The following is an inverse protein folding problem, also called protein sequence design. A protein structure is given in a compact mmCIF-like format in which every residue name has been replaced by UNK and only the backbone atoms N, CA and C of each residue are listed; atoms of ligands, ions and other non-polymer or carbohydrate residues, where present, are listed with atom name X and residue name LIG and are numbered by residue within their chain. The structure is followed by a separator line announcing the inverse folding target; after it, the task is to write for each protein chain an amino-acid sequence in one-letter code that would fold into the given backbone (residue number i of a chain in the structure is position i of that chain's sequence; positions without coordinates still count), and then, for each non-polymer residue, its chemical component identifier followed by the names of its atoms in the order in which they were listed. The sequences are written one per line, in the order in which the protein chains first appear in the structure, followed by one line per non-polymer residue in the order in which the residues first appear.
data_IF_565410092939
#
_entry.id   IF_565410092939
#
_cell.length_a   1.000
_cell.length_b   1.000
_cell.length_c   1.000
_cell.angle_alpha   90.00
_cell.angle_beta   90.00
_cell.angle_gamma   90.00
#
_symmetry.space_group_name_H-M   'P 1'
#
loop_
_entity.id
_entity.type
_entity.pdbx_description
1 polymer ?
#
# COMPACT_ATOMS: atom_id res chain seq x y z
N UNK A 1 11.51 -16.71 -14.96
CA UNK A 1 10.35 -16.66 -14.57
C UNK A 1 8.83 -17.05 -15.81
N UNK A 2 7.96 -18.38 -14.85
CA UNK A 2 6.98 -18.23 -16.04
C UNK A 2 6.34 -17.31 -16.59
N UNK A 3 5.38 -17.87 -17.48
CA UNK A 3 4.76 -16.42 -18.22
C UNK A 3 5.31 -14.74 -18.63
N UNK A 4 6.92 -14.96 -18.72
CA UNK A 4 7.58 -13.59 -18.64
C UNK A 4 6.92 -12.55 -19.89
N UNK A 5 6.27 -12.84 -20.84
CA UNK A 5 5.59 -11.90 -21.74
C UNK A 5 4.34 -11.15 -21.24
N UNK A 6 3.92 -12.16 -20.66
CA UNK A 6 2.31 -11.63 -20.41
C UNK A 6 2.54 -10.74 -19.04
N UNK A 7 3.40 -11.25 -17.83
CA UNK A 7 4.15 -10.36 -16.78
C UNK A 7 4.42 -9.12 -17.33
N UNK A 8 5.13 -8.99 -18.68
CA UNK A 8 6.17 -7.47 -19.08
C UNK A 8 4.71 -6.81 -19.42
N UNK A 9 3.82 -7.43 -20.58
CA UNK A 9 2.93 -6.58 -21.10
C UNK A 9 2.19 -5.85 -19.84
N UNK A 10 1.24 -6.67 -18.57
CA UNK A 10 1.20 -5.87 -17.37
C UNK A 10 1.65 -5.22 -17.11
N UNK A 11 2.78 -5.04 -16.34
CA UNK A 11 4.00 -4.38 -15.78
C UNK A 11 3.56 -2.91 -16.77
N UNK A 12 4.07 -3.08 -18.35
CA UNK A 12 3.47 -2.00 -19.18
C UNK A 12 2.68 -1.28 -19.30
N UNK A 13 1.03 -1.57 -19.15
CA UNK A 13 0.42 -1.35 -19.21
C UNK A 13 0.26 -0.30 -17.40
N UNK A 14 0.65 -1.24 -16.63
CA UNK A 14 0.38 -0.33 -15.10
C UNK A 14 1.64 0.56 -14.82
N UNK A 15 2.77 1.04 -15.75
CA UNK A 15 3.61 2.03 -15.33
C UNK A 15 3.15 2.85 -16.33
N UNK A 16 2.43 2.99 -17.46
CA UNK A 16 1.59 4.11 -18.44
C UNK A 16 1.04 4.28 -17.52
N UNK A 17 -0.45 3.82 -17.24
CA UNK A 17 -1.42 3.69 -16.86
C UNK A 17 -1.25 4.98 -15.10
N UNK A 18 -0.72 4.00 -14.80
CA UNK A 18 -0.11 4.70 -13.59
C UNK A 18 0.56 6.08 -13.08
N UNK A 19 1.34 6.29 -14.20
CA UNK A 19 2.28 7.32 -14.50
C UNK A 19 0.91 9.04 -14.79
N UNK A 20 -0.28 8.44 -16.16
CA UNK A 20 -1.14 9.41 -16.00
C UNK A 20 -1.72 9.45 -15.10
N UNK A 21 -2.51 8.38 -14.86
CA UNK A 21 -3.81 8.48 -12.77
C UNK A 21 -2.42 9.78 -11.86
N UNK A 22 -1.20 9.23 -11.92
CA UNK A 22 -0.57 10.03 -10.90
C UNK A 22 -0.17 11.20 -11.37
N UNK A 23 0.09 11.66 -12.71
CA UNK A 23 0.49 12.97 -12.67
C UNK A 23 -1.28 13.70 -13.27
N UNK A 24 -2.03 13.07 -12.84
CA UNK A 24 -3.09 13.52 -13.18
C UNK A 24 -4.01 14.39 -12.09
N UNK A 25 -3.65 12.93 -11.22
CA UNK A 25 -3.50 13.51 -9.43
C UNK A 25 -3.04 14.60 -9.16
N UNK A 26 -2.06 15.11 -9.48
CA UNK A 26 -0.68 15.85 -8.62
C UNK A 26 -1.08 16.58 -9.25
N UNK A 27 -1.16 17.19 -11.03
CA UNK A 27 -1.13 18.33 -11.76
C UNK A 27 -2.26 18.97 -12.44
N UNK A 28 -3.47 18.43 -11.93
CA UNK A 28 -4.81 18.76 -12.72
C UNK A 28 -5.28 19.92 -11.15
N UNK A 29 -5.50 21.07 -11.48
CA UNK A 29 -5.80 22.30 -10.82
C UNK A 29 -7.32 22.76 -11.30
N UNK A 30 -8.00 22.43 -12.31
CA UNK A 30 -9.13 23.02 -12.85
C UNK A 30 -10.45 23.07 -11.54
N UNK A 31 -11.17 23.91 -11.22
CA UNK A 31 -12.44 23.96 -10.43
C UNK A 31 -12.31 25.27 -9.44
N UNK A 32 -13.16 25.32 -8.28
CA UNK A 32 -13.70 26.73 -7.92
C UNK A 32 -12.71 26.53 -6.71
N UNK A 33 -11.69 26.09 -6.29
CA UNK A 33 -11.28 25.86 -5.34
C UNK A 33 -11.76 25.17 -3.82
N UNK A 34 -11.22 25.10 -2.82
CA UNK A 34 -11.84 24.52 -1.92
C UNK A 34 -13.14 24.83 -1.45
N UNK A 35 -14.02 24.94 -0.52
CA UNK A 35 -15.34 25.03 -0.05
C UNK A 35 -16.20 23.95 0.99
N UNK A 36 -16.51 24.83 2.16
CA UNK A 36 -17.22 23.64 2.84
C UNK A 36 -18.61 23.33 2.37
N UNK A 37 -19.08 21.71 3.03
CA UNK A 37 -20.02 21.18 2.24
C UNK A 37 -20.82 20.47 3.66
N UNK A 38 -22.21 21.05 3.55
CA UNK A 38 -22.84 20.03 4.99
C UNK A 38 -22.91 18.74 3.90
N UNK A 39 -22.41 17.55 5.23
CA UNK A 39 -22.70 15.76 5.04
C UNK A 39 -24.01 15.52 5.55
N UNK A 40 -24.13 14.51 5.04
CA UNK A 40 -25.68 13.16 5.00
C UNK A 40 -25.91 13.48 6.60
N UNK A 41 -25.36 13.50 7.29
CA UNK A 41 -24.70 13.04 9.09
C UNK A 41 -25.31 14.95 9.71
N UNK A 42 -24.78 15.90 8.71
CA UNK A 42 -25.21 17.07 9.23
C UNK A 42 -24.00 17.82 9.97
N UNK A 43 -22.40 17.24 9.49
CA UNK A 43 -21.28 17.76 9.66
C UNK A 43 -20.82 18.54 8.78
N UNK A 44 -19.99 19.20 8.68
CA UNK A 44 -19.64 20.11 7.83
C UNK A 44 -18.16 19.49 7.57
N UNK A 45 -17.95 19.09 6.10
CA UNK A 45 -16.39 19.00 6.04
C UNK A 45 -15.98 19.87 4.48
N UNK A 46 -14.51 20.62 4.82
CA UNK A 46 -14.01 20.95 3.48
C UNK A 46 -13.91 19.91 2.14
N UNK A 47 -14.27 20.24 0.99
CA UNK A 47 -14.05 19.67 0.00
C UNK A 47 -12.98 20.53 -0.90
N UNK A 48 -12.25 19.45 -1.87
CA UNK A 48 -10.97 19.95 -2.44
C UNK A 48 -11.20 21.01 -3.83
N UNK A 49 -12.26 20.25 -4.23
CA UNK A 49 -13.23 21.64 -5.22
C UNK A 49 -11.73 21.63 -6.64
N UNK A 50 -11.08 20.60 -6.60
CA UNK A 50 -10.14 21.18 -7.67
C UNK A 50 -9.39 20.06 -8.37
N UNK A 51 -9.61 19.50 -9.82
CA UNK A 51 -8.60 18.45 -10.60
C UNK A 51 -9.84 17.15 -10.48
N UNK A 52 -9.57 16.07 -10.40
CA UNK A 52 -9.61 14.77 -10.62
C UNK A 52 -10.19 14.49 -9.19
N UNK A 53 -9.15 15.17 -7.87
CA UNK A 53 -10.18 14.77 -6.43
C UNK A 53 -10.84 15.93 -6.10
N UNK A 54 -11.48 16.71 -7.17
CA UNK A 54 -12.16 17.83 -6.76
C UNK A 54 -13.19 17.50 -6.07
N UNK A 55 -13.79 16.52 -5.76
CA UNK A 55 -15.25 15.93 -4.78
C UNK A 55 -14.82 15.18 -3.83
N UNK A 56 -13.28 15.05 -3.54
CA UNK A 56 -12.56 14.64 -2.47
C UNK A 56 -12.96 15.17 -1.35
N UNK A 57 -13.16 15.18 0.20
CA UNK A 57 -12.68 16.05 1.41
C UNK A 57 -10.98 16.81 1.03
N UNK A 58 -10.61 18.14 1.61
CA UNK A 58 -9.89 18.74 0.72
C UNK A 58 -8.56 18.07 2.16
N UNK A 59 -8.72 17.41 3.04
CA UNK A 59 -7.52 16.80 4.01
C UNK A 59 -6.74 15.28 2.89
N UNK A 60 -8.09 14.88 2.62
CA UNK A 60 -8.18 13.28 2.20
C UNK A 60 -7.50 13.59 0.74
N UNK A 61 -7.63 14.40 -0.50
CA UNK A 61 -7.28 15.38 -1.16
C UNK A 61 -6.35 14.99 -1.63
N UNK A 62 -5.18 15.77 -0.25
CA UNK A 62 -3.47 16.32 -0.52
C UNK A 62 -2.83 14.78 0.11
N UNK A 63 -3.76 13.79 0.62
CA UNK A 63 -3.21 12.50 1.09
C UNK A 63 -3.38 11.75 -0.46
N UNK A 64 -3.72 12.03 -0.77
CA UNK A 64 -4.28 11.29 -2.51
C UNK A 64 -2.92 11.42 -3.75
N UNK A 65 -2.40 13.19 -3.43
CA UNK A 65 -1.56 13.74 -4.07
C UNK A 65 -0.39 13.39 -3.54
N UNK A 66 -0.07 13.15 -2.20
CA UNK A 66 0.97 12.37 -1.93
C UNK A 66 1.59 11.37 -2.22
N UNK A 67 0.33 10.46 -2.45
CA UNK A 67 0.57 8.92 -2.59
C UNK A 67 0.70 9.15 -4.45
N UNK A 68 0.02 9.41 -5.17
CA UNK A 68 0.47 10.14 -6.34
C UNK A 68 2.13 10.48 -7.11
N UNK A 69 2.73 11.30 -5.83
CA UNK A 69 3.96 11.82 -5.98
C UNK A 69 4.64 10.27 -5.45
N UNK A 70 4.48 9.34 -4.25
CA UNK A 70 4.93 8.21 -4.15
C UNK A 70 5.09 7.28 -5.29
N UNK A 71 4.01 7.11 -5.56
CA UNK A 71 3.64 6.14 -7.00
C UNK A 71 4.80 6.53 -8.17
N UNK A 72 4.76 8.05 -8.44
CA UNK A 72 5.25 8.27 -9.48
C UNK A 72 7.53 7.91 -9.35
N UNK A 73 7.74 8.68 -8.17
CA UNK A 73 8.98 8.83 -7.84
C UNK A 73 9.28 7.25 -7.34
N UNK A 74 8.23 6.38 -6.42
CA UNK A 74 8.88 5.16 -6.21
C UNK A 74 8.33 4.32 -6.80
N UNK A 75 6.79 4.12 -6.82
CA UNK A 75 6.19 2.83 -6.93
C UNK A 75 6.58 2.40 -8.54
N UNK A 76 7.06 3.12 -9.80
CA UNK A 76 6.91 2.87 -10.93
C UNK A 76 8.87 2.38 -10.77
N UNK A 77 9.26 3.42 -10.50
CA UNK A 77 10.92 2.84 -10.70
C UNK A 77 11.59 1.68 -10.21
N UNK A 78 10.61 1.00 -9.12
CA UNK A 78 10.80 0.17 -8.40
C UNK A 78 9.64 -1.32 -9.24
N UNK A 79 8.97 -1.11 -9.71
CA UNK A 79 7.97 -2.02 -10.95
C UNK A 79 8.73 -1.85 -11.60
N UNK A 80 9.86 -1.13 -12.60
CA UNK A 80 10.29 -1.30 -13.75
C UNK A 80 11.70 -2.05 -13.24
N UNK A 81 12.44 -1.47 -12.47
CA UNK A 81 14.02 -2.26 -11.56
C UNK A 81 13.54 -3.74 -11.43
N UNK A 82 12.64 -3.99 -10.69
CA UNK A 82 11.99 -5.52 -10.42
C UNK A 82 12.10 -6.24 -11.37
N UNK A 83 11.27 -6.02 -12.15
CA UNK A 83 10.97 -6.56 -13.99
C UNK A 83 12.38 -6.62 -14.40
N UNK A 84 13.28 -5.97 -14.44
CA UNK A 84 14.53 -5.91 -15.50
C UNK A 84 14.99 -7.04 -14.53
N UNK A 85 15.36 -6.82 -12.65
CA UNK A 85 15.94 -7.91 -12.37
C UNK A 85 15.25 -9.64 -12.28
N UNK A 86 14.23 -9.38 -12.26
CA UNK A 86 13.05 -10.72 -12.59
C UNK A 86 13.99 -10.94 -13.48
N UNK A 87 13.60 -10.65 -14.60
CA UNK A 87 14.37 -11.32 -16.05
C UNK A 87 15.89 -11.68 -15.84
N UNK A 88 16.80 -11.12 -15.58
CA UNK A 88 17.98 -11.80 -14.97
C UNK A 88 17.55 -13.22 -14.47
N UNK A 89 16.65 -13.67 -13.81
CA UNK A 89 16.79 -14.51 -12.94
C UNK A 89 16.56 -14.59 -11.40
N UNK A 90 16.73 -13.02 -11.25
CA UNK A 90 17.52 -12.87 -9.96
C UNK A 90 16.17 -12.94 -8.73
N UNK A 91 16.18 -13.94 -7.66
CA UNK A 91 14.98 -13.98 -7.24
C UNK A 91 14.70 -12.66 -6.17
N UNK A 92 15.80 -11.61 -5.47
CA UNK A 92 15.41 -10.54 -5.24
C UNK A 92 14.48 -9.57 -6.23
N UNK A 93 15.61 -9.70 -7.53
CA UNK A 93 14.61 -8.73 -8.41
C UNK A 93 12.78 -9.16 -8.42
N UNK A 94 12.49 -10.57 -8.54
CA UNK A 94 11.35 -11.17 -8.32
C UNK A 94 10.06 -11.36 -6.95
N UNK A 95 11.38 -11.02 -5.65
CA UNK A 95 10.46 -10.60 -4.67
C UNK A 95 9.96 -9.09 -4.75
N UNK A 96 10.70 -8.51 -5.18
CA UNK A 96 10.92 -6.92 -4.91
C UNK A 96 9.72 -6.53 -5.94
N UNK A 97 9.64 -7.11 -7.52
CA UNK A 97 8.13 -7.06 -8.30
C UNK A 97 7.30 -7.66 -7.50
N UNK A 98 7.33 -8.77 -7.04
CA UNK A 98 5.58 -9.34 -6.34
C UNK A 98 5.22 -8.06 -5.07
N UNK A 99 5.85 -7.63 -4.51
CA UNK A 99 5.59 -6.45 -3.82
C UNK A 99 5.74 -5.55 -3.88
N UNK A 100 6.15 -5.03 -5.23
CA UNK A 100 5.63 -3.68 -5.76
C UNK A 100 4.33 -3.72 -6.43
N UNK A 101 4.01 -5.10 -6.89
CA UNK A 101 2.70 -5.50 -7.35
C UNK A 101 1.78 -5.17 -6.22
N UNK A 102 2.00 -6.03 -5.33
CA UNK A 102 1.03 -5.99 -4.29
C UNK A 102 0.62 -4.35 -3.93
N UNK A 103 2.04 -3.63 -3.91
CA UNK A 103 1.45 -2.08 -3.82
C UNK A 103 0.46 -1.18 -4.37
N UNK A 104 0.45 -1.65 -5.69
CA UNK A 104 0.05 -1.27 -7.02
C UNK A 104 -1.32 -1.81 -6.66
N UNK A 105 -1.98 -2.88 -6.54
CA UNK A 105 -2.67 -3.91 -6.26
C UNK A 105 -3.79 -3.08 -5.20
N UNK A 106 -2.96 -2.32 -4.16
CA UNK A 106 -3.72 -2.21 -2.95
C UNK A 106 -4.06 -0.61 -3.27
N UNK A 107 -3.54 -0.11 -3.76
CA UNK A 107 -3.26 1.75 -4.09
C UNK A 107 -4.67 1.61 -5.32
N UNK A 108 -4.72 0.85 -6.02
CA UNK A 108 -6.17 1.18 -6.95
C UNK A 108 -7.01 0.23 -6.50
N UNK A 109 -7.20 -0.95 -5.69
CA UNK A 109 -8.40 -1.41 -5.03
C UNK A 109 -8.79 -0.42 -4.20
N UNK A 110 -8.22 0.65 -3.34
CA UNK A 110 -8.41 2.10 -2.37
C UNK A 110 -9.28 2.76 -3.71
N UNK A 111 -8.44 3.01 -4.88
CA UNK A 111 -8.74 4.57 -5.32
C UNK A 111 -10.23 3.89 -6.28
N UNK A 112 -10.63 2.67 -6.51
CA UNK A 112 -11.55 2.15 -7.00
C UNK A 112 -12.86 1.71 -5.15
N UNK A 113 -12.14 1.78 -4.51
CA UNK A 113 -13.52 1.92 -3.32
C UNK A 113 -13.12 2.79 -2.64
N UNK A 114 -12.80 4.17 -2.46
CA UNK A 114 -12.87 4.92 -1.77
C UNK A 114 -12.83 6.34 -2.07
N UNK A 115 -11.77 6.55 -3.83
CA UNK A 115 -12.42 8.14 -4.15
C UNK A 115 -13.66 8.24 -5.06
N UNK A 116 -14.16 9.42 -4.71
CA UNK A 116 -14.93 10.00 -5.68
C UNK A 116 -15.09 9.24 -6.82
N UNK A 117 -16.08 8.97 -7.40
CA UNK A 117 -16.44 8.89 -9.33
C UNK A 117 -15.54 10.18 -9.86
N UNK A 118 -14.86 10.01 -10.85
CA UNK A 118 -14.21 10.56 -11.95
C UNK A 118 -13.73 10.15 -12.65
N UNK A 119 -13.24 10.82 -14.39
CA UNK A 119 -13.19 10.32 -15.61
C UNK A 119 -11.80 9.41 -15.51
N UNK A 120 -11.07 9.37 -14.45
CA UNK A 120 -9.75 7.98 -14.26
C UNK A 120 -10.13 6.64 -14.11
N UNK A 121 -11.89 6.70 -13.60
CA UNK A 121 -12.54 5.66 -12.89
C UNK A 121 -12.00 4.11 -13.73
N UNK A 122 -12.41 4.26 -15.07
CA UNK A 122 -11.76 3.23 -16.29
C UNK A 122 -9.95 2.54 -15.77
N UNK A 123 -9.49 3.78 -15.63
CA UNK A 123 -8.05 3.90 -15.68
C UNK A 123 -7.55 2.85 -14.22
N UNK A 124 -8.40 3.13 -13.25
CA UNK A 124 -8.47 2.93 -11.98
C UNK A 124 -8.73 1.05 -12.19
N UNK A 125 -9.86 0.80 -12.78
CA UNK A 125 -10.45 -0.85 -13.10
C UNK A 125 -9.01 -1.24 -14.06
N UNK A 126 -8.48 -0.64 -14.55
CA UNK A 126 -7.49 -1.82 -15.51
C UNK A 126 -6.00 -1.42 -15.05
N UNK A 127 -6.13 -0.65 -14.22
CA UNK A 127 -4.79 -1.09 -13.11
C UNK A 127 -4.95 -1.77 -12.04
N UNK A 128 -6.18 -2.12 -11.10
CA UNK A 128 -6.06 -2.92 -9.93
C UNK A 128 -6.28 -4.41 -11.31
N UNK A 129 -6.87 -4.69 -12.14
CA UNK A 129 -6.87 -5.70 -12.65
C UNK A 129 -5.59 -6.21 -12.76
N UNK A 130 -4.33 -5.12 -13.55
CA UNK A 130 -3.48 -5.55 -14.37
C UNK A 130 -2.28 -5.75 -12.90
N UNK A 131 -2.74 -4.89 -12.21
CA UNK A 131 -1.83 -5.40 -10.58
C UNK A 131 -2.41 -7.12 -10.24
N UNK A 132 -3.67 -6.72 -10.16
CA UNK A 132 -4.10 -8.56 -9.75
C UNK A 132 -3.38 -9.60 -10.44
N UNK A 133 -3.41 -9.63 -11.98
CA UNK A 133 -3.21 -10.70 -12.52
C UNK A 133 -1.70 -10.59 -12.30
N UNK A 134 -1.20 -9.40 -13.02
CA UNK A 134 0.20 -9.58 -12.49
C UNK A 134 1.33 -9.99 -11.73
N UNK A 135 0.26 -10.19 -10.28
CA UNK A 135 0.59 -10.13 -8.87
C UNK A 135 0.56 -12.33 -8.69
N UNK A 136 -0.45 -12.27 -9.21
CA UNK A 136 -1.16 -13.80 -9.31
C UNK A 136 -0.15 -14.38 -9.96
N UNK A 137 0.28 -14.13 -11.32
CA UNK A 137 1.02 -14.70 -12.35
C UNK A 137 2.79 -14.49 -11.89
N UNK A 138 3.30 -13.63 -11.07
CA UNK A 138 4.48 -13.43 -10.57
C UNK A 138 4.12 -14.50 -9.35
N UNK A 139 3.33 -14.48 -8.39
CA UNK A 139 3.64 -15.61 -7.24
C UNK A 139 3.29 -16.98 -7.55
N UNK A 140 2.67 -17.09 -8.32
CA UNK A 140 2.52 -18.55 -8.91
C UNK A 140 4.00 -19.03 -9.64
N UNK A 141 4.39 -18.14 -10.51
CA UNK A 141 5.93 -18.66 -10.77
C UNK A 141 7.60 -18.71 -10.15
N UNK A 142 6.75 -18.81 -8.81
CA UNK A 142 8.08 -19.61 -7.64
C UNK A 142 7.70 -20.97 -7.54
N UNK A 143 9.14 -21.26 -7.15
CA UNK A 143 9.72 -22.69 -6.77
C UNK A 143 9.70 -22.92 -5.26
N UNK A 144 8.44 -22.75 -4.71
CA UNK A 144 8.07 -23.15 -2.77
C UNK A 144 9.14 -23.91 -2.09
N UNK A 145 9.44 -25.15 -3.10
CA UNK A 145 10.50 -25.76 -2.12
C UNK A 145 11.71 -25.30 -2.19
N UNK A 146 12.22 -24.92 -3.26
CA UNK A 146 13.53 -24.37 -3.17
C UNK A 146 13.86 -22.65 -3.26
N UNK A 147 12.71 -22.13 -2.67
CA UNK A 147 12.85 -20.52 -1.95
C UNK A 147 13.38 -20.34 -0.71
N UNK A 148 14.38 -21.22 0.20
CA UNK A 148 14.64 -20.94 1.62
C UNK A 148 16.05 -21.33 0.92
N UNK A 149 16.38 -22.64 0.38
CA UNK A 149 17.71 -22.95 -0.43
C UNK A 149 18.33 -21.37 -0.76
N UNK A 150 17.49 -20.77 -1.54
CA UNK A 150 18.11 -19.16 -1.93
C UNK A 150 18.28 -18.23 -1.08
N UNK A 151 18.08 -18.48 0.21
CA UNK A 151 18.39 -17.67 1.76
C UNK A 151 19.81 -18.58 2.42
N UNK A 152 20.66 -17.95 2.94
CA UNK A 152 21.77 -18.32 3.36
C UNK A 152 21.02 -19.13 4.74
N UNK A 153 22.53 -19.77 5.26
CA UNK A 153 22.22 -21.04 6.24
C UNK A 153 21.29 -20.50 7.48
N UNK A 154 21.45 -18.97 8.04
CA UNK A 154 21.04 -18.10 9.14
C UNK A 154 20.21 -16.89 8.84
N UNK A 155 18.84 -17.20 8.20
CA UNK A 155 18.66 -16.05 7.47
C UNK A 155 17.82 -15.29 8.77
N UNK A 156 17.79 -14.14 8.84
CA UNK A 156 17.29 -13.12 9.71
C UNK A 156 15.77 -12.62 9.96
N UNK A 157 15.05 -14.12 9.97
CA UNK A 157 13.96 -14.66 10.14
C UNK A 157 13.74 -14.12 11.12
N UNK A 158 13.86 -13.43 12.38
CA UNK A 158 13.06 -13.59 13.60
C UNK A 158 13.26 -12.09 13.86
N UNK A 159 13.53 -10.98 13.14
CA UNK A 159 13.78 -9.60 12.87
C UNK A 159 11.90 -9.65 12.48
N UNK A 160 12.33 -9.59 11.01
CA UNK A 160 11.27 -9.56 9.84
C UNK A 160 10.04 -10.10 10.39
N UNK A 161 9.85 -11.44 10.72
CA UNK A 161 8.78 -12.06 11.25
C UNK A 161 8.02 -11.29 12.21
N UNK A 162 8.84 -11.30 12.78
CA UNK A 162 8.39 -10.83 14.52
C UNK A 162 7.96 -8.99 14.38
N UNK A 163 8.40 -8.10 13.62
CA UNK A 163 8.02 -6.99 13.10
C UNK A 163 7.12 -6.97 12.28
N UNK A 164 6.49 -8.00 11.32
CA UNK A 164 5.66 -8.17 11.11
C UNK A 164 4.07 -8.52 11.98
N UNK A 165 4.38 -9.42 12.93
CA UNK A 165 3.47 -9.41 13.71
C UNK A 165 3.21 -8.37 14.26
N UNK A 166 4.17 -7.95 15.45
CA UNK A 166 3.40 -6.91 16.17
C UNK A 166 2.84 -5.44 15.24
N UNK A 167 3.51 -5.37 14.12
CA UNK A 167 3.13 -4.18 13.31
C UNK A 167 1.74 -4.38 13.39
N UNK A 168 1.45 -5.84 12.67
CA UNK A 168 -0.36 -6.04 12.16
C UNK A 168 -0.91 -6.11 13.82
N UNK A 169 -0.68 -6.53 14.64
CA UNK A 169 -1.27 -6.92 16.14
C UNK A 169 -1.19 -5.29 16.75
N UNK A 170 -0.38 -4.15 16.49
CA UNK A 170 -0.24 -2.94 17.01
C UNK A 170 -1.55 -2.12 16.37
N UNK A 171 -1.42 -2.42 14.89
CA UNK A 171 -2.62 -1.53 14.00
C UNK A 171 -3.99 -2.00 14.14
N UNK A 172 -3.89 -3.45 14.26
CA UNK A 172 -5.20 -4.43 14.71
C UNK A 172 -6.51 -3.63 15.64
N UNK A 173 -5.27 -3.67 16.80
CA UNK A 173 -5.97 -2.69 17.97
C UNK A 173 -6.38 -1.37 18.04
N UNK A 174 -5.29 -0.62 17.13
CA UNK A 174 -5.71 0.71 16.66
C UNK A 174 -6.92 0.79 15.87
N UNK A 175 -7.29 0.19 14.60
CA UNK A 175 -8.55 -0.04 14.13
C UNK A 175 -9.72 -0.35 15.17
N UNK A 176 -9.47 -1.73 15.67
CA UNK A 176 -10.29 -1.70 16.76
C UNK A 176 -11.23 -0.91 17.53
N UNK A 177 -9.92 0.47 18.14
CA UNK A 177 -10.29 1.03 19.01
C UNK A 177 -10.96 1.99 18.12
N UNK A 178 -10.76 2.07 17.12
CA UNK A 178 -11.58 3.19 16.12
C UNK A 178 -12.98 3.19 16.04
N UNK A 179 -13.28 1.64 15.50
CA UNK A 179 -14.30 1.03 15.35
C UNK A 179 -15.39 0.54 16.16
N UNK A 180 -15.23 -0.11 17.44
CA UNK A 180 -15.26 -0.91 18.41
C UNK A 180 -16.68 0.15 19.47
N UNK A 181 -16.01 1.55 20.11
CA UNK A 181 -16.60 2.47 21.10
C UNK A 181 -17.97 2.32 20.15
N UNK A 182 -17.88 2.91 18.84
CA UNK A 182 -19.31 4.02 18.74
C UNK A 182 -20.28 2.70 18.35
N UNK A 183 -19.49 1.41 18.58
CA UNK A 183 -20.89 0.45 18.47
C UNK A 183 -21.07 0.28 19.77
N UNK A 184 -20.21 0.03 20.60
CA UNK A 184 -20.95 -0.08 22.35
C UNK A 184 -21.64 1.16 22.82
N UNK A 185 -21.29 2.32 22.52
CA UNK A 185 -21.71 3.37 23.10
C UNK A 185 -22.74 3.99 22.53
N UNK A 186 -23.76 3.45 21.51
CA UNK A 186 -24.56 3.38 20.60
C UNK A 186 -24.61 4.89 19.87
N UNK A 187 -23.12 5.45 19.63
CA UNK A 187 -23.08 6.69 18.86
C UNK A 187 -23.23 6.72 17.49
N UNK A 188 -22.65 4.83 16.82
CA UNK A 188 -22.79 4.17 16.07
C UNK A 188 -21.49 4.51 14.84
N UNK A 189 -21.73 5.67 14.65
CA UNK A 189 -20.90 6.57 13.83
C UNK A 189 -19.67 6.99 14.16
N UNK A 190 -18.32 6.44 13.81
CA UNK A 190 -16.50 6.84 14.05
C UNK A 190 -16.72 8.13 13.74
N UNK A 191 -16.26 9.25 14.60
CA UNK A 191 -15.65 10.77 14.13
C UNK A 191 -15.01 10.68 12.54
N UNK A 192 -14.17 9.91 12.64
CA UNK A 192 -13.22 9.84 11.46
C UNK A 192 -13.95 9.45 9.90
N UNK A 193 -15.25 8.91 9.81
CA UNK A 193 -16.21 8.46 9.28
C UNK A 193 -16.26 9.50 8.02
N UNK A 194 -16.33 11.00 9.01
CA UNK A 194 -16.84 12.26 8.02
C UNK A 194 -17.76 11.82 7.07
N UNK A 195 -17.33 12.30 5.54
CA UNK A 195 -18.63 12.32 4.55
C UNK A 195 -18.39 11.11 3.86
N UNK A 196 -17.62 10.21 4.25
CA UNK A 196 -17.66 8.72 4.15
C UNK A 196 -18.73 7.96 3.91
N UNK A 197 -19.04 6.73 2.76
CA UNK A 197 -20.34 5.80 3.25
C UNK A 197 -20.03 4.96 4.38
N UNK A 198 -18.18 4.59 4.12
CA UNK A 198 -17.84 3.51 5.14
C UNK A 198 -16.17 3.71 5.70
N UNK A 199 -15.76 3.12 6.40
CA UNK A 199 -14.04 2.71 6.48
C UNK A 199 -13.76 2.19 6.05
N UNK A 200 -13.35 2.17 4.75
CA UNK A 200 -12.93 1.77 3.54
C UNK A 200 -11.24 0.73 4.23
N UNK A 201 -10.43 1.94 4.71
CA UNK A 201 -9.38 1.49 4.90
C UNK A 201 -8.91 0.45 6.47
N UNK A 202 -10.32 1.15 7.06
CA UNK A 202 -10.05 0.12 8.91
C UNK A 202 -10.77 -1.38 8.12
N UNK A 203 -11.34 -1.41 7.30
CA UNK A 203 -12.48 -2.62 6.98
C UNK A 203 -11.40 -3.13 5.99
N UNK A 204 -10.42 -3.36 4.77
CA UNK A 204 -9.34 -4.33 4.30
C UNK A 204 -8.58 -3.92 4.78
N UNK A 205 -7.80 -3.46 5.96
CA UNK A 205 -6.51 -3.19 6.93
C UNK A 205 -7.47 -4.84 8.06
N UNK A 206 -8.52 -4.88 8.38
CA UNK A 206 -8.69 -5.39 9.59
C UNK A 206 -9.19 -7.09 9.37
N UNK A 207 -9.80 -7.37 7.55
CA UNK A 207 -10.41 -7.94 7.02
C UNK A 207 -9.00 -9.06 6.20
N UNK A 208 -8.18 -7.83 5.50
CA UNK A 208 -7.18 -8.94 4.41
C UNK A 208 -5.32 -7.79 5.08
N UNK A 209 -5.23 -6.82 4.91
CA UNK A 209 -3.70 -6.79 4.79
C UNK A 209 -3.17 -7.15 6.26
N UNK A 210 -4.21 -6.38 7.69
CA UNK A 210 -3.41 -6.69 8.75
C UNK A 210 -2.79 -8.46 9.05
N UNK A 211 -4.14 -9.31 8.68
CA UNK A 211 -4.20 -10.84 8.62
C UNK A 211 -2.86 -11.35 8.04
N UNK A 212 -3.14 -10.86 6.39
CA UNK A 212 -1.70 -11.43 5.57
C UNK A 212 -0.28 -10.90 6.14
N UNK A 213 -0.23 -9.78 6.76
CA UNK A 213 1.34 -9.28 7.29
C UNK A 213 1.23 -10.56 8.94
N UNK A 214 0.31 -10.60 9.65
CA UNK A 214 0.53 -11.61 10.60
C UNK A 214 0.73 -13.13 10.44
N UNK A 215 0.03 -13.32 9.64
CA UNK A 215 0.35 -14.91 8.86
C UNK A 215 1.62 -14.98 8.19
N UNK A 216 2.47 -13.96 7.47
CA UNK A 216 3.45 -13.48 6.86
C UNK A 216 4.49 -13.70 7.54
N UNK A 217 4.41 -13.30 8.49
CA UNK A 217 5.23 -13.11 10.13
C UNK A 217 5.15 -14.26 10.37
N UNK A 218 4.16 -15.22 11.07
CA UNK A 218 4.18 -16.34 11.83
C UNK A 218 4.68 -17.34 10.92
N UNK A 219 3.93 -17.43 9.61
CA UNK A 219 4.97 -18.70 8.79
C UNK A 219 6.38 -18.73 8.68
N UNK A 220 6.80 -16.74 8.61
CA UNK A 220 8.82 -16.38 8.54
C UNK A 220 9.20 -16.71 9.55
N UNK A 221 8.22 -16.97 10.82
CA UNK A 221 9.39 -17.35 12.00
C UNK A 221 9.35 -18.69 12.06
N UNK A 222 7.94 -19.63 11.90
CA UNK A 222 8.55 -21.24 11.60
C UNK A 222 9.00 -21.86 10.62
N UNK A 223 9.92 -21.15 10.22
CA UNK A 223 10.67 -21.25 8.89
C UNK A 223 9.77 -21.99 7.36
N UNK A 224 8.62 -21.62 7.47
CA UNK A 224 7.88 -22.80 6.54
C UNK A 224 8.26 -21.85 4.81
N UNK A 225 8.20 -22.94 4.06
CA UNK A 225 8.25 -22.50 2.81
C UNK A 225 7.36 -21.00 2.23
N UNK A 226 6.10 -21.05 2.84
CA UNK A 226 5.05 -19.92 2.08
C UNK A 226 5.53 -18.91 3.13
N UNK A 227 6.26 -18.76 4.19
CA UNK A 227 6.79 -17.89 5.42
C UNK A 227 7.52 -16.62 3.80
N UNK A 228 8.62 -17.89 3.63
CA UNK A 228 10.20 -17.51 2.85
C UNK A 228 9.34 -17.26 1.59
N UNK A 229 8.05 -16.63 1.11
CA UNK A 229 7.80 -15.88 0.28
C UNK A 229 6.83 -14.74 0.38
N UNK A 230 6.04 -15.31 1.24
CA UNK A 230 4.91 -14.32 1.93
C UNK A 230 5.65 -13.05 2.62
N UNK A 231 6.83 -13.64 3.24
CA UNK A 231 7.71 -12.47 4.55
C UNK A 231 8.37 -11.35 3.46
N UNK A 232 9.30 -11.78 2.87
CA UNK A 232 9.98 -10.88 1.63
C UNK A 232 9.15 -9.82 0.76
N UNK A 233 7.61 -10.54 0.04
CA UNK A 233 6.45 -9.96 -0.38
C UNK A 233 6.12 -8.72 0.33
N UNK A 234 5.46 -9.11 1.59
CA UNK A 234 5.05 -8.48 2.20
C UNK A 234 5.76 -7.58 2.68
N UNK A 235 6.89 -7.40 3.51
CA UNK A 235 7.85 -6.76 3.75
C UNK A 235 8.31 -5.35 2.93
N UNK A 236 8.38 -5.39 1.26
CA UNK A 236 8.71 -5.13 0.12
C UNK A 236 7.70 -3.90 0.01
N UNK A 237 5.87 -4.88 -0.04
CA UNK A 237 4.99 -3.82 -0.23
C UNK A 237 4.65 -2.91 1.28
N UNK A 238 4.79 -3.04 2.15
CA UNK A 238 5.09 -2.49 3.60
C UNK A 238 5.77 -1.51 3.53
N UNK A 239 7.05 -1.49 3.26
CA UNK A 239 8.10 -0.45 3.23
C UNK A 239 7.46 0.69 1.65
N UNK A 240 7.33 0.25 0.45
CA UNK A 240 6.25 0.93 -0.41
C UNK A 240 5.57 1.89 0.83
N UNK A 241 4.10 1.33 0.95
CA UNK A 241 3.35 1.40 1.60
C UNK A 241 3.40 2.85 2.89
N UNK A 242 3.88 2.21 3.47
CA UNK A 242 5.10 3.37 4.94
C UNK A 242 5.49 4.53 3.79
N UNK A 243 6.47 4.59 2.91
CA UNK A 243 6.79 5.70 2.41
C UNK A 243 5.52 6.60 1.96
N UNK A 244 4.95 5.95 0.95
CA UNK A 244 3.73 6.75 1.02
C UNK A 244 2.35 7.47 2.13
N UNK A 245 2.77 6.52 3.45
CA UNK A 245 1.70 6.89 4.65
C UNK A 245 2.86 7.93 5.16
N UNK A 246 4.17 7.95 5.00
CA UNK A 246 5.20 9.30 5.54
C UNK A 246 5.18 10.20 4.76
N UNK A 247 4.71 9.97 3.06
CA UNK A 247 4.93 11.24 2.45
C UNK A 247 3.13 12.02 2.61
N UNK A 248 2.25 11.50 2.93
CA UNK A 248 0.83 11.41 3.43
C UNK A 248 0.79 12.45 4.76
N UNK A 249 1.60 12.25 5.73
CA UNK A 249 1.66 12.82 7.34
C UNK A 249 2.57 14.15 6.75
N UNK A 250 3.63 14.23 6.28
CA UNK A 250 4.62 14.98 5.99
C UNK A 250 3.26 16.44 5.13
N UNK A 251 2.61 15.90 4.10
CA UNK A 251 1.39 16.47 3.54
C UNK A 251 0.52 17.09 3.97
N UNK A 252 0.20 16.18 5.16
CA UNK A 252 -1.03 17.17 6.11
C UNK A 252 -0.16 18.18 7.33
N UNK A 253 1.33 17.92 7.33
CA UNK A 253 1.93 18.92 8.35
C UNK A 253 2.16 20.31 7.57
N UNK A 254 2.57 20.05 6.22
CA UNK A 254 2.64 21.15 5.54
C UNK A 254 1.31 22.06 5.43
N UNK A 255 -0.41 21.52 5.05
CA UNK A 255 -1.39 22.00 5.31
C UNK A 255 -1.53 22.71 6.63
N UNK A 256 -1.09 22.32 7.63
CA UNK A 256 -1.61 22.93 8.95
C UNK A 256 -2.02 21.84 9.88
N UNK A 257 -2.31 20.81 9.30
CA UNK A 257 -3.12 19.76 10.45
C UNK A 257 -2.40 18.97 11.54
N UNK A 258 -2.94 18.58 12.37
CA UNK A 258 -1.86 17.87 13.32
C UNK A 258 -1.72 16.05 12.90
N UNK A 259 -0.28 16.07 12.90
CA UNK A 259 0.77 14.97 12.81
C UNK A 259 1.02 13.87 13.90
N UNK A 260 0.76 14.98 15.04
CA UNK A 260 1.32 14.05 16.23
C UNK A 260 -0.08 12.48 16.59
N UNK A 261 0.51 11.64 16.83
CA UNK A 261 1.64 11.00 17.05
C UNK A 261 2.35 10.41 15.57
N UNK A 262 1.39 10.62 14.76
CA UNK A 262 1.38 9.83 13.41
C UNK A 262 3.03 10.30 12.20
N UNK A 263 3.59 11.55 12.75
CA UNK A 263 4.69 11.87 12.38
C UNK A 263 5.59 11.29 12.78
N UNK A 264 6.05 10.62 13.80
CA UNK A 264 6.71 9.47 14.24
C UNK A 264 6.62 8.06 14.63
N UNK A 265 5.47 7.51 14.40
CA UNK A 265 5.41 6.39 13.99
C UNK A 265 5.44 6.23 12.80
N UNK A 266 4.77 6.52 12.23
CA UNK A 266 4.89 6.23 10.66
C UNK A 266 6.04 5.76 10.45
N UNK A 267 7.28 6.97 10.37
CA UNK A 267 8.65 6.63 9.62
C UNK A 267 9.03 5.87 10.66
N UNK A 268 9.15 5.73 11.52
CA UNK A 268 9.66 4.69 12.66
C UNK A 268 9.47 3.41 12.34
N UNK A 269 7.89 3.21 12.10
CA UNK A 269 7.93 1.78 11.02
C UNK A 269 8.45 1.47 9.77
N UNK A 270 8.68 2.60 9.28
CA UNK A 270 9.44 2.10 8.15
C UNK A 270 11.07 2.27 7.81
N UNK A 271 11.37 2.83 9.15
CA UNK A 271 13.21 2.62 9.49
C UNK A 271 12.92 1.07 9.47
N UNK A 272 11.87 0.88 10.36
CA UNK A 272 12.74 -0.80 10.90
C UNK A 272 12.03 -1.74 9.84
N UNK A 273 10.85 -1.43 8.75
CA UNK A 273 10.84 -2.50 7.98
C UNK A 273 11.67 -2.33 7.13
N UNK A 274 12.40 -1.11 6.67
CA UNK A 274 13.56 -0.88 5.54
C UNK A 274 14.48 -2.21 6.29
N UNK A 275 15.16 -1.63 7.47
CA UNK A 275 16.30 -2.64 8.60
C UNK A 275 15.89 -4.09 8.24
N UNK A 276 14.81 -4.28 8.53
CA UNK A 276 14.20 -5.66 8.03
C UNK A 276 14.21 -6.79 6.88
N UNK A 277 13.73 -5.79 6.20
CA UNK A 277 14.39 -5.66 4.36
C UNK A 277 15.45 -6.08 4.28
N UNK A 278 16.45 -4.82 4.40
CA UNK A 278 17.56 -4.89 3.92
C UNK A 278 18.43 -6.12 4.36
N UNK A 279 18.33 -6.65 5.83
CA UNK A 279 19.02 -7.51 6.82
C UNK A 279 18.05 -9.13 6.03
N UNK A 280 16.99 -8.70 5.99
CA UNK A 280 16.78 -10.24 5.20
C UNK A 280 17.25 -10.15 3.74
N UNK A 281 16.83 -9.41 2.78
CA UNK A 281 17.27 -9.31 1.69
C UNK A 281 19.03 -9.43 1.20
N UNK A 282 20.00 -8.93 2.35
CA UNK A 282 21.29 -9.51 2.37
C UNK A 282 21.25 -10.73 2.44
N UNK A 283 21.10 -11.01 3.50
CA UNK A 283 20.52 -13.35 3.48
C UNK A 283 20.54 -13.96 1.66
N UNK A 284 20.26 -13.17 0.90
CA UNK A 284 19.80 -13.54 -0.19
C UNK A 284 21.11 -14.32 -0.95
N UNK A 285 21.29 -15.51 -1.17
CA UNK A 285 22.41 -16.17 -2.36
C UNK A 285 22.18 -16.17 -3.63
N UNK A 286 22.71 -14.80 -4.23
CA UNK A 286 21.60 -14.82 -5.84
C UNK A 286 22.13 -13.06 -6.22
#
# INVERSE_FOLDING_TARGET
MRHKGIITTLVCVLVVLSGIAAAAGIFSDGGPGTYPHETIRGGTVEIYGKGVYRHMPAEVAIQGIAQDWVTLLVGIPLLVLGLGWAWKGSLKGRLVLAGTLGYFLVTYLFYLMMAMYNALFLVYVVLLGASFFALALVLLSFDLDRLELGFGRKPPVGLAGGFLIVNSVNIGLLWLSVVVPPLLDGSLYPKDLGHSTTLVVQGLDLALLLPLSFLAGALLLARNRLGFLLGPVYLVFLCILMGALTAKVAAIGLGGGNIIPAVFLIPGTLLVGVAACVRLFGSLEG
#
